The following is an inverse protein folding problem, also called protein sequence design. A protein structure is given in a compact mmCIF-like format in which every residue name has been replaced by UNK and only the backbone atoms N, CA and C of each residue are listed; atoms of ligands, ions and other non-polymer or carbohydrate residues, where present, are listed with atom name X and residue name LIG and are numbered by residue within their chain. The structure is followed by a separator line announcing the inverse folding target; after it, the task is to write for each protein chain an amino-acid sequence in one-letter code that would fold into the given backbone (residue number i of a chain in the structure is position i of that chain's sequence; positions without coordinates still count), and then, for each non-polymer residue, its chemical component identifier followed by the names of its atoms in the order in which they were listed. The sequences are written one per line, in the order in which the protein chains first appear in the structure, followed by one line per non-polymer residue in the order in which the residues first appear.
data_IF_559469271324
#
_entry.id   IF_559469271324
#
_cell.length_a   1.000
_cell.length_b   1.000
_cell.length_c   1.000
_cell.angle_alpha   90.00
_cell.angle_beta   90.00
_cell.angle_gamma   90.00
#
_symmetry.space_group_name_H-M   'P 1'
#
loop_
_entity.id
_entity.type
_entity.pdbx_description
1 polymer ?
#
# COMPACT_ATOMS: atom_id res chain seq x y z
N UNK A 1 -16.56 10.05 -30.93
CA UNK A 1 -15.82 8.80 -30.81
C UNK A 1 -16.00 8.60 -28.99
N UNK A 2 -15.68 7.58 -28.41
CA UNK A 2 -15.32 7.14 -27.41
C UNK A 2 -13.73 7.01 -27.17
N UNK A 3 -13.39 7.62 -25.80
CA UNK A 3 -12.11 7.42 -25.18
C UNK A 3 -11.24 6.09 -25.74
N UNK A 4 -11.94 5.81 -25.79
CA UNK A 4 -11.79 4.18 -25.86
C UNK A 4 -11.20 3.97 -27.45
N UNK A 5 -12.21 4.08 -27.96
CA UNK A 5 -11.76 4.00 -29.55
C UNK A 5 -10.69 4.91 -30.24
N UNK A 6 -10.53 6.20 -29.61
CA UNK A 6 -9.11 6.95 -29.47
C UNK A 6 -7.74 6.40 -29.15
N UNK A 7 -7.99 5.31 -27.98
CA UNK A 7 -6.51 4.92 -27.62
C UNK A 7 -6.51 3.71 -28.95
N UNK A 8 -7.46 2.97 -29.26
CA UNK A 8 -7.80 1.84 -30.10
C UNK A 8 -7.04 2.19 -31.49
N UNK A 9 -7.74 3.33 -31.94
CA UNK A 9 -6.82 4.30 -33.11
C UNK A 9 -5.46 4.33 -32.96
N UNK A 10 -5.44 5.03 -31.79
CA UNK A 10 -3.71 5.08 -31.56
C UNK A 10 -2.57 4.01 -30.89
N UNK A 11 -3.10 2.93 -31.45
CA UNK A 11 -2.00 1.49 -31.00
C UNK A 11 -3.19 0.43 -30.56
N UNK A 12 -4.47 0.75 -29.80
CA UNK A 12 -4.64 -0.24 -28.74
C UNK A 12 -3.59 -0.18 -27.89
N UNK A 13 -2.76 -1.79 -26.84
CA UNK A 13 -2.41 -2.10 -26.59
C UNK A 13 -1.04 -1.97 -26.83
N UNK A 14 -0.26 -1.03 -27.34
CA UNK A 14 0.93 -0.50 -27.56
C UNK A 14 1.81 -1.11 -26.59
N UNK A 15 3.15 -0.46 -27.17
CA UNK A 15 4.36 -0.56 -26.46
C UNK A 15 4.46 1.03 -25.18
N UNK A 16 3.24 1.73 -25.46
CA UNK A 16 3.54 2.76 -24.60
C UNK A 16 2.62 2.06 -23.38
N UNK A 17 1.07 1.57 -23.74
CA UNK A 17 0.37 1.17 -22.66
C UNK A 17 0.90 -0.11 -22.01
N UNK A 18 2.01 -1.14 -22.72
CA UNK A 18 2.36 -1.82 -21.80
C UNK A 18 3.72 -1.47 -20.81
N UNK A 19 4.76 -0.82 -21.06
CA UNK A 19 5.40 -0.28 -20.29
C UNK A 19 5.32 0.74 -19.65
N UNK A 20 4.14 1.47 -19.45
CA UNK A 20 3.11 2.36 -18.23
C UNK A 20 2.84 1.57 -17.26
N UNK A 21 2.40 0.70 -17.84
CA UNK A 21 1.20 -0.22 -16.85
C UNK A 21 2.26 -1.26 -16.41
N UNK A 22 3.44 -1.95 -16.69
CA UNK A 22 4.48 -2.55 -15.34
C UNK A 22 5.23 -1.59 -15.01
N UNK A 23 5.18 -0.33 -15.08
CA UNK A 23 5.46 0.74 -14.62
C UNK A 23 4.80 1.28 -12.99
N UNK A 24 3.30 1.05 -13.48
CA UNK A 24 2.33 1.48 -11.88
C UNK A 24 2.28 0.23 -11.61
N UNK A 25 2.21 -1.53 -11.75
CA UNK A 25 2.44 -2.34 -11.43
C UNK A 25 3.27 -2.78 -10.63
N UNK A 26 4.63 -2.70 -10.80
CA UNK A 26 6.19 -2.92 -10.25
C UNK A 26 5.79 -2.00 -8.91
N UNK A 27 5.47 -0.84 -8.40
CA UNK A 27 5.16 -0.50 -7.37
C UNK A 27 3.92 -1.19 -6.21
N UNK A 28 2.80 -1.76 -6.95
CA UNK A 28 1.58 -2.20 -6.20
C UNK A 28 1.97 -3.49 -5.99
N UNK A 29 2.71 -4.25 -6.53
CA UNK A 29 3.15 -5.54 -6.35
C UNK A 29 3.97 -5.70 -4.91
N UNK A 30 5.47 -3.95 -4.64
CA UNK A 30 5.87 -3.95 -3.26
C UNK A 30 4.52 -3.17 -2.25
N UNK A 31 3.76 -3.33 -2.90
CA UNK A 31 2.64 -2.86 -1.54
C UNK A 31 2.53 -4.56 -0.97
N UNK A 32 2.40 -5.66 -1.45
CA UNK A 32 2.03 -6.53 -0.78
C UNK A 32 3.50 -6.75 0.36
N UNK A 33 4.60 -6.83 -0.02
CA UNK A 33 5.48 -6.42 1.38
C UNK A 33 5.15 -5.50 2.71
N UNK A 34 4.44 -4.38 2.06
CA UNK A 34 4.34 -3.40 3.69
C UNK A 34 2.92 -4.15 4.47
N UNK A 35 2.12 -4.88 3.39
CA UNK A 35 0.77 -5.10 3.97
C UNK A 35 1.01 -6.44 4.95
N UNK A 36 2.17 -7.20 4.01
CA UNK A 36 2.13 -8.53 5.13
C UNK A 36 3.41 -8.34 5.96
N UNK A 37 4.46 -7.14 5.92
CA UNK A 37 5.51 -6.83 6.44
C UNK A 37 5.47 -7.58 8.47
N UNK A 38 4.20 -7.59 8.99
CA UNK A 38 3.97 -7.51 10.22
C UNK A 38 4.19 -8.73 10.42
N UNK A 39 3.73 -10.16 9.64
CA UNK A 39 4.22 -11.18 9.97
C UNK A 39 5.32 -11.71 9.93
N UNK A 40 6.49 -10.63 9.66
CA UNK A 40 7.85 -11.30 10.21
C UNK A 40 8.47 -10.24 10.83
N UNK A 41 7.81 -9.35 10.82
CA UNK A 41 9.08 -8.05 11.85
C UNK A 41 7.81 -8.34 13.59
N UNK A 42 6.77 -8.50 13.52
CA UNK A 42 5.88 -8.72 14.96
C UNK A 42 5.60 -10.50 14.99
N UNK A 43 6.61 -11.66 14.44
CA UNK A 43 6.69 -12.63 14.97
C UNK A 43 7.22 -12.75 16.56
N UNK A 44 6.81 -13.65 17.56
CA UNK A 44 6.79 -13.80 18.93
C UNK A 44 7.71 -15.04 19.04
N UNK A 45 9.59 -14.76 18.85
CA UNK A 45 9.85 -15.99 19.45
C UNK A 45 9.28 -16.84 20.40
N UNK A 46 9.91 -18.00 21.05
CA UNK A 46 9.93 -18.43 22.44
C UNK A 46 10.36 -17.62 23.43
N UNK A 47 9.54 -17.48 24.84
CA UNK A 47 10.20 -16.74 25.51
C UNK A 47 9.30 -17.33 26.76
N UNK A 48 9.90 -16.55 28.18
CA UNK A 48 10.19 -17.19 29.57
C UNK A 48 10.10 -15.57 30.51
N UNK A 49 9.57 -15.68 31.41
CA UNK A 49 9.55 -14.53 32.28
C UNK A 49 11.51 -14.51 32.80
N UNK A 50 11.73 -13.47 33.00
CA UNK A 50 13.16 -12.84 33.76
C UNK A 50 13.38 -12.97 34.92
N UNK A 51 14.25 -13.48 35.47
CA UNK A 51 14.38 -13.08 36.72
C UNK A 51 14.29 -12.02 37.81
N UNK A 52 14.13 -12.22 38.52
CA UNK A 52 14.37 -11.12 39.54
C UNK A 52 15.84 -10.63 40.06
N UNK A 53 15.68 -8.90 39.69
CA UNK A 53 17.00 -8.22 39.64
C UNK A 53 17.68 -8.59 41.20
N UNK A 54 17.06 -9.09 42.27
CA UNK A 54 17.35 -9.16 43.49
C UNK A 54 18.52 -10.87 43.69
N UNK A 55 18.65 -11.73 42.91
CA UNK A 55 19.29 -12.85 42.68
C UNK A 55 19.91 -13.08 41.21
N UNK A 56 21.30 -12.42 42.25
CA UNK A 56 22.76 -12.48 40.79
C UNK A 56 22.86 -13.48 40.65
N UNK A 57 23.59 -14.36 39.16
CA UNK A 57 23.92 -15.20 38.81
C UNK A 57 25.09 -16.13 39.75
N UNK A 58 25.52 -15.75 40.45
CA UNK A 58 26.69 -16.42 41.75
C UNK A 58 26.14 -17.49 42.18
N UNK A 59 24.82 -18.24 42.45
CA UNK A 59 24.10 -19.26 43.16
C UNK A 59 24.28 -19.88 42.11
N UNK A 60 24.10 -20.50 41.21
CA UNK A 60 23.91 -21.64 40.34
C UNK A 60 24.12 -21.35 39.07
N UNK A 61 25.66 -21.98 38.77
CA UNK A 61 26.51 -22.50 36.88
C UNK A 61 25.62 -22.86 36.35
N UNK A 62 24.35 -23.41 36.25
CA UNK A 62 23.20 -24.18 35.61
C UNK A 62 22.47 -23.54 35.70
N UNK A 63 22.47 -22.53 34.42
CA UNK A 63 20.82 -21.59 33.87
C UNK A 63 19.58 -22.36 33.74
N UNK A 64 19.92 -23.89 33.51
CA UNK A 64 18.75 -24.90 33.09
C UNK A 64 18.01 -25.33 34.34
N UNK A 65 18.53 -25.24 35.56
CA UNK A 65 18.34 -25.51 36.94
C UNK A 65 17.06 -24.11 37.47
N UNK A 66 18.09 -23.13 37.48
CA UNK A 66 16.85 -21.40 37.46
C UNK A 66 15.70 -22.09 36.84
N UNK A 67 15.77 -22.06 35.37
CA UNK A 67 14.29 -22.37 34.55
C UNK A 67 13.75 -22.91 35.54
N UNK A 68 14.05 -24.24 35.63
CA UNK A 68 12.71 -25.35 36.31
C UNK A 68 12.21 -25.06 37.50
N UNK A 69 12.78 -24.31 37.98
CA UNK A 69 12.43 -23.12 39.39
C UNK A 69 11.87 -22.38 39.95
N UNK A 70 11.99 -21.93 38.85
CA UNK A 70 11.29 -20.56 38.77
C UNK A 70 10.14 -20.65 37.35
N UNK A 71 9.84 -21.28 36.43
CA UNK A 71 8.90 -21.25 35.81
C UNK A 71 8.11 -22.49 35.52
N UNK A 72 6.82 -22.61 36.01
CA UNK A 72 5.91 -23.78 35.82
C UNK A 72 6.21 -24.22 34.10
N UNK A 73 6.42 -25.73 34.00
CA UNK A 73 6.19 -26.87 33.01
C UNK A 73 4.47 -27.11 32.20
N UNK A 74 4.11 -26.50 31.15
CA UNK A 74 3.51 -27.22 30.70
C UNK A 74 3.21 -28.67 30.41
N UNK A 75 2.04 -28.87 30.22
CA UNK A 75 1.36 -30.39 30.11
C UNK A 75 2.25 -31.17 29.21
N UNK A 76 3.08 -30.56 28.02
CA UNK A 76 3.57 -30.76 26.80
C UNK A 76 5.39 -30.91 27.76
N UNK A 77 6.06 -30.71 28.94
CA UNK A 77 7.40 -30.51 29.31
C UNK A 77 8.12 -29.32 28.85
N UNK A 78 7.12 -28.37 28.39
CA UNK A 78 7.84 -26.64 27.64
C UNK A 78 7.41 -25.80 28.80
N UNK A 79 8.47 -24.65 28.96
CA UNK A 79 8.15 -23.82 29.90
C UNK A 79 7.20 -23.03 30.05
N UNK A 80 6.23 -22.22 30.88
CA UNK A 80 5.12 -21.34 30.62
C UNK A 80 5.97 -20.18 30.31
N UNK A 81 5.23 -19.51 28.97
CA UNK A 81 6.09 -18.21 28.74
C UNK A 81 5.34 -16.89 29.39
N UNK A 82 4.71 -17.03 29.97
CA UNK A 82 3.72 -16.17 30.70
C UNK A 82 3.61 -16.11 31.97
N UNK A 83 3.91 -17.35 32.59
CA UNK A 83 3.70 -17.22 34.39
C UNK A 83 5.57 -17.48 35.03
N UNK A 84 4.92 -17.45 36.30
CA UNK A 84 6.16 -17.70 36.95
C UNK A 84 5.83 -18.47 38.17
N UNK A 85 6.65 -19.50 38.89
CA UNK A 85 6.01 -19.13 40.55
C UNK A 85 6.05 -17.94 40.99
N UNK A 86 5.66 -17.33 42.05
CA UNK A 86 5.85 -16.71 43.21
C UNK A 86 7.43 -16.62 44.30
N UNK A 87 7.23 -17.54 44.34
CA UNK A 87 9.21 -17.78 45.24
C UNK A 87 9.61 -18.92 44.29
N UNK A 88 10.56 -19.01 44.17
CA UNK A 88 11.78 -20.49 43.82
C UNK A 88 11.49 -21.76 44.41
N UNK A 89 11.10 -22.18 43.69
CA UNK A 89 10.74 -23.86 43.66
C UNK A 89 12.11 -24.48 43.63
N UNK A 90 12.78 -24.50 44.30
CA UNK A 90 14.62 -25.16 44.80
C UNK A 90 14.51 -26.95 44.67
N UNK A 91 13.35 -27.28 45.58
CA UNK A 91 12.45 -28.40 45.39
C UNK A 91 11.95 -29.41 44.33
N UNK A 92 11.68 -28.51 42.94
CA UNK A 92 11.71 -29.48 42.01
C UNK A 92 12.77 -29.83 41.26
N UNK A 93 13.77 -29.37 41.81
CA UNK A 93 15.58 -29.90 41.42
C UNK A 93 15.38 -31.28 41.45
N UNK A 94 14.87 -31.67 42.99
CA UNK A 94 15.07 -33.36 43.28
C UNK A 94 13.78 -33.93 42.96
N UNK A 95 13.94 -35.33 42.19
CA UNK A 95 13.28 -36.14 41.27
C UNK A 95 12.29 -36.91 42.20
N UNK A 96 11.97 -36.54 43.35
CA UNK A 96 11.09 -37.06 44.10
C UNK A 96 9.54 -35.68 44.81
N UNK A 97 9.85 -34.93 44.27
CA UNK A 97 9.27 -33.89 44.85
C UNK A 97 8.10 -33.30 43.75
N UNK A 98 6.55 -33.81 43.76
CA UNK A 98 5.26 -33.06 43.16
C UNK A 98 5.08 -31.44 44.25
N UNK A 99 5.24 -30.60 43.58
CA UNK A 99 4.50 -29.37 44.24
C UNK A 99 3.08 -29.14 43.85
N UNK A 100 2.14 -30.08 43.93
CA UNK A 100 1.26 -29.57 43.99
C UNK A 100 0.45 -28.11 44.43
N UNK A 101 0.14 -27.37 43.78
CA UNK A 101 -0.76 -26.21 44.16
C UNK A 101 0.18 -24.86 44.46
N UNK A 102 1.19 -25.16 43.80
CA UNK A 102 2.44 -23.46 43.82
C UNK A 102 1.54 -22.37 43.84
N UNK A 103 1.74 -21.19 43.89
CA UNK A 103 1.21 -19.94 43.41
C UNK A 103 2.32 -19.58 42.02
N UNK A 104 1.53 -19.58 41.06
CA UNK A 104 2.10 -18.40 40.38
C UNK A 104 1.62 -17.38 39.62
N UNK A 105 2.42 -16.08 39.48
CA UNK A 105 1.79 -14.69 39.18
C UNK A 105 2.45 -14.70 37.61
N UNK A 106 2.79 -13.40 36.55
CA UNK A 106 2.64 -12.71 35.40
C UNK A 106 4.21 -12.73 35.49
N UNK A 107 4.75 -12.44 34.75
CA UNK A 107 6.11 -11.61 34.79
C UNK A 107 6.16 -10.18 34.66
N UNK A 108 6.83 -10.01 36.25
CA UNK A 108 7.06 -8.75 36.45
C UNK A 108 8.00 -7.56 36.12
N UNK A 109 9.05 -8.74 36.20
CA UNK A 109 10.97 -8.06 35.93
C UNK A 109 11.23 -8.03 34.16
N UNK A 110 10.06 -8.54 33.63
CA UNK A 110 10.58 -8.45 32.22
C UNK A 110 10.41 -9.90 31.54
N UNK A 111 10.93 -10.40 30.17
CA UNK A 111 11.10 -11.26 29.57
C UNK A 111 12.56 -11.90 28.54
N UNK A 112 12.93 -13.23 29.06
CA UNK A 112 14.29 -13.46 28.08
C UNK A 112 13.19 -14.40 26.78
N UNK A 113 14.13 -14.18 25.57
CA UNK A 113 13.60 -14.42 24.38
C UNK A 113 14.36 -15.02 23.49
N UNK A 114 14.53 -15.92 22.72
CA UNK A 114 15.20 -16.86 22.01
C UNK A 114 14.95 -16.02 20.57
N UNK A 115 16.85 -15.80 20.95
CA UNK A 115 17.30 -15.02 19.48
C UNK A 115 17.74 -15.81 18.15
N UNK A 116 17.73 -17.36 18.58
CA UNK A 116 18.55 -17.89 17.67
C UNK A 116 17.60 -17.60 16.16
N UNK A 117 16.29 -17.98 16.12
CA UNK A 117 15.88 -17.70 14.80
C UNK A 117 16.05 -16.10 14.30
N UNK A 118 15.26 -14.95 15.37
CA UNK A 118 14.92 -13.73 14.97
C UNK A 118 15.42 -12.78 16.09
N UNK A 119 16.44 -11.92 15.87
CA UNK A 119 17.86 -11.31 16.62
C UNK A 119 16.90 -10.38 17.13
N UNK A 120 15.94 -9.78 16.72
CA UNK A 120 15.06 -8.67 16.97
C UNK A 120 13.76 -8.41 16.27
N UNK A 121 12.90 -8.38 16.52
CA UNK A 121 11.13 -8.34 16.55
C UNK A 121 10.64 -6.93 17.05
N UNK A 122 9.10 -6.81 16.73
CA UNK A 122 9.05 -5.80 17.41
C UNK A 122 7.97 -6.01 18.50
N UNK A 123 8.02 -7.52 18.70
CA UNK A 123 7.62 -8.30 20.14
C UNK A 123 8.85 -8.13 21.30
N UNK A 124 9.94 -7.91 21.14
CA UNK A 124 11.01 -7.89 21.48
C UNK A 124 11.34 -6.76 21.92
N UNK A 125 11.28 -5.51 21.47
CA UNK A 125 11.19 -4.56 21.34
C UNK A 125 10.51 -3.62 22.34
N UNK A 126 9.24 -4.11 22.82
CA UNK A 126 8.12 -3.29 23.16
C UNK A 126 7.00 -4.56 24.27
N UNK A 127 7.89 -5.79 24.62
CA UNK A 127 7.45 -6.34 25.65
C UNK A 127 6.24 -7.09 24.82
N UNK A 128 5.43 -7.07 23.79
CA UNK A 128 3.85 -7.41 23.44
C UNK A 128 3.52 -8.93 23.10
N UNK A 129 3.81 -9.62 24.43
CA UNK A 129 3.53 -10.90 25.20
C UNK A 129 2.77 -11.42 26.05
N UNK A 130 1.98 -12.28 26.02
CA UNK A 130 1.01 -12.30 26.90
C UNK A 130 0.06 -11.42 27.35
N UNK A 131 -0.41 -10.99 28.21
CA UNK A 131 -1.09 -9.66 27.62
C UNK A 131 -1.26 -8.41 27.03
N UNK A 132 -0.27 -8.00 27.00
CA UNK A 132 0.21 -6.92 25.79
C UNK A 132 0.44 -7.30 24.56
N UNK A 133 0.24 -9.04 23.99
CA UNK A 133 -0.53 -9.24 23.07
C UNK A 133 -1.36 -8.94 22.14
N UNK A 134 -2.65 -8.48 22.74
CA UNK A 134 -3.70 -7.63 21.90
C UNK A 134 -3.08 -6.00 21.58
N UNK A 135 -2.09 -5.51 21.66
CA UNK A 135 -1.18 -4.15 21.32
C UNK A 135 -0.49 -4.76 20.00
N UNK A 136 -0.15 -6.13 19.26
CA UNK A 136 0.41 -6.00 18.38
C UNK A 136 -0.76 -6.44 17.25
N UNK A 137 -2.11 -6.81 17.65
CA UNK A 137 -3.17 -7.24 16.74
C UNK A 137 -4.13 -5.70 16.49
N UNK A 138 -4.13 -5.03 17.75
CA UNK A 138 -4.50 -3.88 17.36
C UNK A 138 -3.67 -2.74 16.19
N UNK A 139 -2.25 -2.95 16.14
CA UNK A 139 -1.23 -2.18 15.19
C UNK A 139 -1.54 -3.09 13.88
N UNK A 140 -2.11 -4.03 13.68
CA UNK A 140 -2.87 -4.57 12.26
C UNK A 140 -3.86 -3.77 12.32
N UNK A 141 -4.91 -3.77 12.57
CA UNK A 141 -6.00 -2.66 13.17
C UNK A 141 -5.58 -1.34 12.48
N UNK A 142 -4.81 -0.89 13.07
CA UNK A 142 -4.70 0.45 13.03
C UNK A 142 -4.04 1.08 11.52
N UNK A 143 -3.66 0.01 10.77
CA UNK A 143 -2.86 0.03 9.37
C UNK A 143 -4.49 -0.26 8.85
N UNK A 144 -5.35 -1.20 9.14
CA UNK A 144 -6.49 -1.19 8.17
C UNK A 144 -7.76 -0.16 8.37
N UNK A 145 -7.23 1.04 9.40
CA UNK A 145 -8.40 1.86 9.51
C UNK A 145 -7.71 3.15 8.46
N UNK A 146 -6.10 3.25 8.51
CA UNK A 146 -5.42 3.78 7.59
C UNK A 146 -5.60 3.37 6.61
N UNK A 147 -5.77 1.90 5.95
CA UNK A 147 -6.15 1.90 4.56
C UNK A 147 -8.03 2.74 4.27
N UNK A 148 -8.99 2.48 5.21
CA UNK A 148 -10.05 3.08 4.61
C UNK A 148 -9.87 4.69 4.44
N UNK A 149 -9.48 5.03 5.67
CA UNK A 149 -9.10 6.77 5.39
C UNK A 149 -8.65 7.02 4.48
N UNK A 150 -7.48 6.28 4.01
CA UNK A 150 -6.59 7.13 2.49
C UNK A 150 -7.41 6.50 1.45
N UNK A 151 -8.39 5.15 1.46
CA UNK A 151 -9.46 5.46 0.34
C UNK A 151 -10.17 6.35 0.38
N UNK A 152 -10.61 7.04 0.83
CA UNK A 152 -11.59 8.21 1.06
C UNK A 152 -10.89 9.62 0.95
N UNK A 153 -10.00 10.01 0.84
CA UNK A 153 -9.08 11.18 1.30
C UNK A 153 -8.48 11.11 -0.28
N UNK A 154 -7.29 10.32 -0.47
CA UNK A 154 -6.71 9.73 -1.86
C UNK A 154 -7.64 10.05 -3.25
N UNK A 155 -8.99 9.15 -2.79
CA UNK A 155 -10.11 9.26 -3.79
C UNK A 155 -10.48 10.79 -4.01
N UNK A 156 -11.05 10.80 -3.13
CA UNK A 156 -11.82 12.19 -3.36
C UNK A 156 -10.44 13.80 -4.15
N UNK A 157 -9.28 12.88 -3.49
CA UNK A 157 -8.07 13.86 -4.31
C UNK A 157 -7.78 13.82 -5.88
N UNK A 158 -7.90 12.80 -6.11
CA UNK A 158 -7.28 12.08 -7.23
C UNK A 158 -8.67 12.48 -8.66
N UNK A 159 -9.85 12.93 -7.98
CA UNK A 159 -10.62 13.72 -8.66
C UNK A 159 -10.09 15.40 -8.82
N UNK A 160 -9.87 15.44 -7.80
CA UNK A 160 -9.74 17.14 -7.76
C UNK A 160 -8.57 17.56 -8.21
N UNK A 161 -7.27 16.70 -8.05
CA UNK A 161 -6.11 17.45 -8.60
C UNK A 161 -5.37 16.40 -9.77
N UNK A 162 -6.07 15.52 -10.68
CA UNK A 162 -5.72 14.40 -11.14
C UNK A 162 -4.94 13.43 -10.27
N UNK A 163 -4.90 12.39 -10.93
CA UNK A 163 -4.44 10.57 -10.51
C UNK A 163 -3.01 10.92 -10.20
N UNK A 164 -2.00 11.66 -10.92
CA UNK A 164 -0.81 11.52 -10.73
C UNK A 164 -0.34 12.32 -9.48
N UNK A 165 -0.87 13.46 -9.04
CA UNK A 165 -0.39 14.16 -8.11
C UNK A 165 -0.43 13.29 -6.37
N UNK A 166 -1.89 12.63 -5.91
CA UNK A 166 -2.15 11.98 -4.94
C UNK A 166 -1.11 10.69 -5.78
N UNK A 167 -1.21 10.16 -6.65
CA UNK A 167 0.01 8.83 -6.51
C UNK A 167 1.37 9.16 -6.33
N UNK A 168 2.18 10.26 -6.34
CA UNK A 168 3.68 10.92 -6.14
C UNK A 168 3.74 11.02 -4.84
N UNK A 169 2.72 12.00 -4.17
CA UNK A 169 2.28 12.27 -2.51
C UNK A 169 2.56 10.69 -2.14
N UNK A 170 1.83 9.57 -2.30
CA UNK A 170 1.70 8.53 -1.90
C UNK A 170 3.25 8.01 -1.87
N UNK A 171 3.77 7.49 -2.58
CA UNK A 171 5.02 7.06 -2.87
C UNK A 171 6.12 8.07 -1.27
N UNK A 172 6.28 9.21 -1.72
CA UNK A 172 6.57 9.96 -0.52
C UNK A 172 6.40 9.85 0.39
N UNK A 173 5.26 9.45 0.59
CA UNK A 173 4.64 9.41 2.63
C UNK A 173 5.11 8.27 2.92
N UNK A 174 4.84 7.27 1.75
CA UNK A 174 4.67 5.58 2.11
C UNK A 174 6.46 5.65 2.33
N UNK A 175 7.69 6.09 1.26
CA UNK A 175 8.91 6.32 2.16
C UNK A 175 9.58 6.48 2.96
N UNK A 176 9.04 8.30 3.86
CA UNK A 176 9.40 8.96 4.54
C UNK A 176 8.49 8.23 6.04
N UNK A 177 7.38 7.68 6.01
CA UNK A 177 6.85 6.97 7.25
C UNK A 177 7.40 5.60 7.64
N UNK A 178 7.70 5.27 6.38
CA UNK A 178 8.21 3.67 6.66
C UNK A 178 9.71 3.69 6.67
N UNK A 179 10.54 4.62 6.69
CA UNK A 179 11.92 4.69 6.81
C UNK A 179 11.85 5.72 8.49
N UNK A 180 11.21 6.41 8.39
CA UNK A 180 11.18 6.94 10.51
C UNK A 180 10.72 5.67 10.97
N UNK A 181 9.30 5.11 10.98
CA UNK A 181 9.36 3.84 11.85
C UNK A 181 10.55 2.91 11.71
N UNK A 182 11.69 2.77 11.15
CA UNK A 182 12.61 2.20 11.55
C UNK A 182 13.19 2.68 12.49
N UNK A 183 13.37 4.14 12.30
CA UNK A 183 14.28 4.67 13.80
C UNK A 183 13.44 4.93 14.96
N UNK A 184 11.99 4.85 14.92
CA UNK A 184 11.40 5.07 16.37
C UNK A 184 11.24 3.95 17.84
N UNK A 185 11.60 4.59 18.18
CA UNK A 185 11.74 3.77 19.56
C UNK A 185 10.29 3.74 20.35
N UNK A 186 9.42 4.57 20.15
CA UNK A 186 8.29 4.24 20.94
C UNK A 186 6.89 3.61 19.84
N UNK A 187 6.52 2.51 20.76
CA UNK A 187 5.25 1.76 20.14
C UNK A 187 3.81 2.72 19.82
N UNK A 188 3.45 3.96 20.53
CA UNK A 188 2.71 4.72 20.18
C UNK A 188 3.09 5.97 19.03
N UNK A 189 4.14 6.27 18.74
CA UNK A 189 5.05 6.58 17.74
C UNK A 189 5.03 5.68 15.88
N UNK A 190 5.47 4.49 16.58
CA UNK A 190 5.38 3.20 15.54
C UNK A 190 3.78 3.38 15.11
N UNK A 191 2.44 3.12 15.91
CA UNK A 191 1.47 2.93 15.41
C UNK A 191 0.64 4.17 14.56
N UNK A 192 1.55 5.44 14.89
CA UNK A 192 1.21 6.50 14.70
C UNK A 192 1.31 6.20 12.69
N UNK A 193 2.60 5.61 12.45
CA UNK A 193 3.67 5.86 11.56
C UNK A 193 2.60 4.76 10.43
N UNK A 194 2.52 3.17 11.31
CA UNK A 194 1.87 2.34 10.33
C UNK A 194 0.68 2.75 10.03
N UNK A 195 -0.07 3.58 10.80
CA UNK A 195 -1.60 4.11 10.51
C UNK A 195 -1.18 5.02 9.15
N UNK A 196 0.22 6.20 9.27
CA UNK A 196 0.09 6.64 7.80
C UNK A 196 0.57 5.63 6.99
N UNK A 197 1.06 4.55 7.15
CA UNK A 197 1.62 3.42 6.60
C UNK A 197 0.27 2.62 5.34
N UNK A 198 -0.77 2.67 6.43
CA UNK A 198 -1.95 2.04 5.25
C UNK A 198 -2.53 3.12 4.73
N UNK A 199 -2.65 4.23 4.90
CA UNK A 199 -3.32 6.02 4.55
C UNK A 199 -2.42 5.67 2.66
N UNK A 200 -1.36 5.50 2.53
CA UNK A 200 -0.71 5.28 0.79
C UNK A 200 -0.64 4.23 0.74
N UNK A 201 -1.05 3.20 1.15
CA UNK A 201 -2.02 1.22 0.05
C UNK A 201 -3.04 1.99 -0.47
N UNK A 202 -3.72 2.62 -0.24
CA UNK A 202 -5.69 2.76 -0.81
C UNK A 202 -4.98 3.94 -1.69
N UNK A 203 -4.60 5.04 -1.44
CA UNK A 203 -3.82 5.79 -2.53
C UNK A 203 -2.95 5.61 -3.50
N UNK A 204 -1.64 4.59 -3.22
CA UNK A 204 -1.13 3.96 -4.50
C UNK A 204 -1.99 3.32 -5.54
N UNK A 205 -3.00 2.42 -4.96
CA UNK A 205 -3.25 1.13 -5.37
C UNK A 205 -4.82 1.95 -6.55
N UNK A 206 -5.47 2.65 -5.65
CA UNK A 206 -6.83 3.27 -6.29
C UNK A 206 -6.40 4.46 -7.59
N UNK A 207 -5.18 5.06 -7.50
CA UNK A 207 -4.65 6.05 -8.65
C UNK A 207 -3.63 5.01 -9.69
N UNK A 208 -3.54 4.08 -8.80
CA UNK A 208 -2.17 3.05 -10.00
C UNK A 208 -3.32 2.29 -11.02
N UNK A 209 -4.17 1.64 -10.78
CA UNK A 209 -5.16 1.21 -11.26
C UNK A 209 -6.26 2.24 -12.08
N UNK A 210 -6.59 3.35 -11.38
CA UNK A 210 -7.57 4.44 -12.26
C UNK A 210 -6.63 4.93 -13.25
N UNK A 211 -5.09 5.20 -13.48
CA UNK A 211 -4.34 5.60 -14.50
C UNK A 211 -4.14 4.71 -15.43
N UNK A 212 -3.83 3.16 -14.79
CA UNK A 212 -4.27 1.98 -15.73
C UNK A 212 -5.32 1.70 -16.94
N UNK A 213 -6.31 1.75 -15.94
CA UNK A 213 -7.62 1.58 -16.76
C UNK A 213 -7.95 2.67 -17.56
N UNK A 214 -7.35 3.98 -17.57
CA UNK A 214 -7.94 5.01 -18.39
C UNK A 214 -6.76 5.25 -19.58
N UNK A 215 -5.60 4.67 -19.80
CA UNK A 215 -4.38 4.20 -20.56
C UNK A 215 -4.88 3.33 -21.23
N UNK A 216 -5.47 2.39 -20.65
CA UNK A 216 -5.74 0.99 -21.44
C UNK A 216 -7.00 0.96 -21.97
N UNK A 217 -6.84 0.56 -23.43
CA UNK A 217 -8.21 0.22 -24.22
C UNK A 217 -9.41 -0.96 -23.24
N UNK A 218 -10.45 -1.29 -24.00
CA UNK A 218 -11.43 -1.70 -23.21
C UNK A 218 -10.87 -3.44 -23.04
N UNK A 219 -10.27 -3.67 -24.36
CA UNK A 219 -9.86 -5.17 -24.50
C UNK A 219 -8.38 -5.44 -23.92
N UNK A 220 -7.68 -4.65 -23.14
CA UNK A 220 -6.54 -4.98 -22.15
C UNK A 220 -6.74 -4.70 -20.21
N UNK A 221 -8.00 -4.47 -20.42
CA UNK A 221 -8.24 -4.00 -18.97
C UNK A 221 -8.21 -5.11 -17.98
N UNK A 222 -9.00 -6.24 -18.05
CA UNK A 222 -9.07 -6.92 -17.69
C UNK A 222 -7.79 -7.65 -17.58
N UNK A 223 -6.67 -8.17 -18.33
CA UNK A 223 -5.32 -8.74 -18.15
C UNK A 223 -4.29 -7.78 -17.42
N UNK A 224 -4.54 -6.21 -17.60
CA UNK A 224 -3.77 -5.75 -16.26
C UNK A 224 -4.38 -5.62 -15.22
N UNK A 225 -5.55 -6.06 -14.72
CA UNK A 225 -5.81 -6.01 -13.62
C UNK A 225 -5.38 -7.61 -13.08
N UNK A 226 -5.63 -8.52 -14.02
CA UNK A 226 -5.15 -9.71 -13.43
C UNK A 226 -3.90 -9.75 -13.18
N UNK A 227 -2.49 -9.24 -14.49
CA UNK A 227 -1.70 -8.77 -13.85
C UNK A 227 -1.82 -7.98 -12.45
N UNK A 228 -2.12 -7.42 -12.14
CA UNK A 228 -1.83 -6.59 -10.71
C UNK A 228 -2.16 -7.26 -9.59
N UNK A 229 -3.12 -8.54 -9.89
CA UNK A 229 -3.29 -9.66 -8.85
C UNK A 229 -2.08 -10.71 -8.69
N UNK A 230 -1.21 -11.19 -10.04
CA UNK A 230 -0.01 -11.43 -9.97
C UNK A 230 0.96 -10.84 -9.56
N UNK A 231 1.44 -9.32 -9.53
CA UNK A 231 2.17 -8.72 -9.21
C UNK A 231 1.85 -8.78 -7.66
N UNK A 232 0.78 -8.88 -6.76
CA UNK A 232 1.37 -9.00 -5.22
C UNK A 232 1.12 -9.88 -4.93
N UNK A 233 1.01 -11.42 -5.50
CA UNK A 233 1.87 -12.67 -5.22
C UNK A 233 3.02 -12.38 -4.86
N UNK A 234 3.53 -11.92 -6.53
CA UNK A 234 5.16 -11.75 -6.31
C UNK A 234 5.70 -11.20 -5.44
N UNK A 235 5.27 -9.91 -5.08
CA UNK A 235 5.56 -8.91 -3.80
C UNK A 235 5.48 -9.89 -2.65
N UNK A 236 4.65 -10.68 -2.15
CA UNK A 236 4.50 -11.32 -0.86
C UNK A 236 5.95 -12.42 -1.42
N UNK A 237 6.02 -13.38 -2.23
CA UNK A 237 7.54 -14.07 -2.69
C UNK A 237 8.53 -13.13 -2.48
N UNK A 238 8.53 -11.90 -2.81
CA UNK A 238 10.08 -11.14 -2.73
C UNK A 238 10.28 -10.71 -0.62
N UNK A 239 9.28 -10.39 -0.81
CA UNK A 239 8.72 -10.31 0.92
C UNK A 239 9.67 -11.28 1.50
N UNK A 240 9.11 -12.61 1.92
CA UNK A 240 9.74 -14.18 2.18
C UNK A 240 11.12 -14.38 1.67
N UNK A 241 11.62 -13.82 0.47
CA UNK A 241 13.05 -14.03 0.25
C UNK A 241 13.89 -12.84 1.23
N UNK A 242 13.26 -11.45 1.00
CA UNK A 242 14.25 -10.49 1.55
C UNK A 242 14.05 -10.52 3.09
N UNK A 243 12.71 -11.10 3.86
CA UNK A 243 12.77 -11.61 5.55
C UNK A 243 13.60 -12.17 5.63
N UNK A 244 13.81 -13.63 5.34
CA UNK A 244 15.10 -14.67 5.28
C UNK A 244 16.35 -14.22 5.35
N UNK A 245 17.11 -13.19 4.28
CA UNK A 245 17.99 -11.97 4.25
C UNK A 245 18.29 -11.38 4.94
N UNK A 246 17.09 -10.74 5.56
CA UNK A 246 17.50 -9.34 6.38
C UNK A 246 15.98 -9.55 7.74
N UNK A 247 16.76 -10.38 8.80
CA UNK A 247 16.23 -10.62 9.75
C UNK A 247 15.88 -9.73 10.99
N UNK A 248 16.89 -8.77 10.77
CA UNK A 248 16.57 -7.63 11.91
C UNK A 248 15.00 -6.47 11.39
N UNK A 249 14.51 -6.64 12.22
CA UNK A 249 13.15 -6.08 11.92
C UNK A 249 13.03 -4.61 12.03
N UNK A 250 14.20 -4.11 12.28
CA UNK A 250 14.15 -2.33 11.72
C UNK A 250 15.15 -2.18 10.28
N UNK A 251 15.61 -2.78 9.91
CA UNK A 251 16.28 -3.23 8.45
C UNK A 251 15.73 -3.64 7.06
N UNK A 252 14.77 -4.68 8.06
CA UNK A 252 13.90 -5.22 6.94
C UNK A 252 12.72 -4.07 6.90
N UNK A 253 12.64 -3.42 7.62
CA UNK A 253 11.14 -2.26 7.42
C UNK A 253 11.60 -1.04 6.61
N UNK A 254 13.32 -0.63 6.48
CA UNK A 254 14.26 -0.01 5.39
C UNK A 254 14.12 -0.60 4.57
N UNK A 255 14.42 -1.94 4.07
CA UNK A 255 14.35 -2.91 3.09
C UNK A 255 13.16 -2.45 2.08
N UNK A 256 12.02 -2.70 2.89
CA UNK A 256 11.21 -2.32 1.80
C UNK A 256 10.74 -1.14 2.16
N UNK A 257 10.69 -0.42 2.01
CA UNK A 257 10.36 1.22 1.88
C UNK A 257 11.05 2.01 1.31
N UNK A 258 12.77 1.55 0.98
CA UNK A 258 13.74 1.92 0.06
C UNK A 258 13.01 2.24 -0.98
N UNK A 259 12.81 1.06 -2.01
CA UNK A 259 12.21 1.02 -3.64
C UNK A 259 11.24 2.30 -3.92
N UNK A 260 10.19 2.78 -2.57
CA UNK A 260 9.28 3.61 -2.92
C UNK A 260 10.09 5.58 -3.00
N UNK A 261 10.98 5.39 -2.69
CA UNK A 261 11.91 6.53 -3.26
C UNK A 261 12.05 6.58 -4.47
N UNK A 262 12.77 5.45 -4.62
CA UNK A 262 12.84 5.11 -6.71
C UNK A 262 11.82 5.57 -7.27
N UNK A 263 10.62 5.01 -6.94
CA UNK A 263 9.44 4.77 -7.46
C UNK A 263 8.94 6.31 -7.39
N UNK A 264 8.88 7.75 -6.72
CA UNK A 264 8.81 8.85 -5.82
C UNK A 264 9.68 9.48 -6.82
N UNK A 265 10.67 9.22 -7.55
CA UNK A 265 11.53 10.09 -8.26
C UNK A 265 11.46 9.63 -9.92
N UNK A 266 11.17 8.20 -10.39
CA UNK A 266 9.80 8.26 -12.09
C UNK A 266 8.87 8.64 -12.10
N UNK A 267 8.27 8.65 -10.68
CA UNK A 267 6.60 8.93 -11.01
C UNK A 267 6.64 10.24 -11.59
N UNK A 268 7.75 11.38 -11.29
CA UNK A 268 7.66 12.87 -12.26
C UNK A 268 7.66 12.48 -13.75
N UNK A 269 8.34 11.05 -14.23
CA UNK A 269 7.96 11.55 -15.43
C UNK A 269 6.75 10.85 -16.03
N UNK A 270 5.71 10.24 -15.23
CA UNK A 270 4.72 9.93 -15.70
C UNK A 270 3.76 10.38 -16.72
N UNK A 271 3.17 10.43 -17.68
CA UNK A 271 2.01 11.44 -17.86
C UNK A 271 0.30 11.38 -16.60
N UNK A 272 0.43 12.26 -16.68
CA UNK A 272 -1.48 12.07 -16.49
C UNK A 272 -2.08 12.00 -17.35
N UNK A 273 -2.97 11.46 -16.65
CA UNK A 273 -4.60 10.59 -17.32
C UNK A 273 -5.27 12.11 -18.43
N UNK A 274 -4.83 11.22 -20.00
CA UNK A 274 -5.30 12.54 -21.15
C UNK A 274 -7.44 12.86 -21.00
N UNK A 275 -7.66 11.92 -20.09
CA UNK A 275 -9.01 12.09 -19.75
C UNK A 275 -9.30 13.17 -19.04
N UNK A 276 -8.18 12.73 -17.76
CA UNK A 276 -8.86 13.89 -16.50
C UNK A 276 -8.64 15.33 -17.02
N UNK A 277 -7.36 15.48 -18.06
CA UNK A 277 -6.80 16.56 -18.47
C UNK A 277 -8.03 17.21 -19.69
N UNK A 278 -8.28 16.54 -20.63
CA UNK A 278 -9.65 16.97 -21.44
C UNK A 278 -10.84 17.42 -20.27
N UNK A 279 -11.69 16.90 -19.37
CA UNK A 279 -12.54 17.13 -18.42
C UNK A 279 -12.18 18.61 -18.05
N UNK A 280 -11.05 18.80 -17.38
CA UNK A 280 -10.70 20.27 -17.16
C UNK A 280 -10.35 21.31 -17.77
N UNK A 281 -10.26 21.04 -18.92
CA UNK A 281 -10.18 21.51 -20.06
C UNK A 281 -8.43 21.73 -20.69
N UNK A 282 -7.61 21.07 -20.18
CA UNK A 282 -6.59 21.08 -20.41
C UNK A 282 -6.07 20.26 -21.91
N UNK A 283 -6.58 20.81 -22.78
CA UNK A 283 -6.91 19.84 -24.00
C UNK A 283 -5.34 20.01 -24.97
N UNK A 284 -4.34 21.53 -24.65
CA UNK A 284 -3.55 21.35 -25.44
C UNK A 284 -2.53 20.41 -24.58
N UNK A 285 -2.70 20.36 -23.15
CA UNK A 285 -1.78 18.83 -22.89
C UNK A 285 -2.35 17.45 -22.81
N UNK A 286 -3.45 17.35 -22.81
CA UNK A 286 -3.82 15.64 -23.41
C UNK A 286 -3.37 15.80 -24.80
N UNK A 287 -3.35 16.66 -25.65
CA UNK A 287 -2.94 16.12 -27.08
C UNK A 287 -1.35 15.97 -26.78
N UNK A 288 -0.68 16.51 -26.53
CA UNK A 288 0.88 16.72 -25.84
C UNK A 288 0.87 15.06 -25.47
N UNK A 289 0.39 14.88 -24.53
CA UNK A 289 0.24 13.25 -23.56
C UNK A 289 -0.15 12.27 -25.19
N UNK A 290 -0.92 12.68 -26.10
CA UNK A 290 -2.11 11.54 -27.01
C UNK A 290 -0.43 11.41 -28.11
N UNK A 291 -0.07 12.59 -28.38
CA UNK A 291 1.10 12.83 -29.71
C UNK A 291 2.39 12.17 -29.01
N UNK A 292 2.61 11.94 -27.81
CA UNK A 292 3.68 11.09 -27.42
C UNK A 292 3.66 9.98 -27.14
N UNK A 293 2.04 9.25 -26.92
CA UNK A 293 1.63 7.84 -26.85
C UNK A 293 1.72 7.49 -28.97
N UNK A 294 1.21 7.97 -29.35
CA UNK A 294 0.82 7.90 -31.23
C UNK A 294 2.52 7.54 -31.60
N UNK A 295 3.15 8.42 -30.99
CA UNK A 295 4.96 8.41 -31.74
C UNK A 295 5.59 6.87 -31.08
N UNK A 296 5.09 6.40 -29.33
CA UNK A 296 5.70 5.26 -29.15
C UNK A 296 4.92 4.25 -29.80
N UNK A 297 3.85 3.99 -30.17
CA UNK A 297 2.93 3.32 -30.90
C UNK A 297 3.50 3.19 -32.04
N UNK A 298 3.85 3.94 -32.84
CA UNK A 298 4.32 4.03 -34.28
C UNK A 298 3.56 4.65 -35.16
N UNK A 299 2.35 5.13 -34.88
CA UNK A 299 1.21 6.13 -35.20
C UNK A 299 1.41 7.79 -35.68
N UNK A 300 2.24 7.87 -35.90
CA UNK A 300 2.51 9.63 -35.70
C UNK A 300 1.52 9.90 -36.07
N UNK A 301 1.32 9.58 -37.40
CA UNK A 301 0.08 10.65 -38.45
C UNK A 301 -1.62 10.83 -37.71
N UNK A 302 -1.80 9.79 -36.93
CA UNK A 302 -3.00 9.87 -36.07
C UNK A 302 -2.99 10.63 -35.18
N UNK A 303 -1.73 10.76 -34.35
CA UNK A 303 -1.44 11.66 -33.49
C UNK A 303 -1.42 13.07 -33.90
N UNK A 304 -0.87 13.31 -35.43
CA UNK A 304 -1.17 14.46 -35.58
C UNK A 304 -2.66 15.02 -36.54
N UNK A 305 -3.20 14.13 -36.84
CA UNK A 305 -4.73 14.52 -37.23
C UNK A 305 -5.34 15.16 -35.68
N UNK A 306 -5.45 14.79 -34.82
CA UNK A 306 -5.75 15.38 -33.55
C UNK A 306 -5.45 16.47 -33.09
N UNK A 307 -3.80 16.98 -33.67
CA UNK A 307 -3.52 18.20 -33.28
C UNK A 307 -4.45 19.59 -34.35
N UNK A 308 -4.59 19.11 -35.34
CA UNK A 308 -5.60 20.12 -36.61
C UNK A 308 -6.85 19.98 -35.90
N UNK A 309 -7.92 19.09 -35.37
CA UNK A 309 -9.73 18.83 -34.83
C UNK A 309 -9.45 20.03 -33.59
N UNK A 310 -8.18 19.87 -32.77
CA UNK A 310 -8.49 20.39 -31.48
C UNK A 310 -7.89 22.05 -31.88
N UNK A 311 -6.97 22.32 -32.44
CA UNK A 311 -6.52 23.54 -33.64
C UNK A 311 -8.11 23.95 -33.79
N UNK A 312 -8.53 23.71 -34.95
CA UNK A 312 -9.83 23.86 -35.36
C UNK A 312 -11.16 24.68 -34.48
N UNK A 313 -10.89 23.37 -33.13
CA UNK A 313 -12.21 24.25 -32.31
C UNK A 313 -11.53 25.19 -31.25
N UNK A 314 -10.45 25.56 -31.69
CA UNK A 314 -10.05 26.99 -30.86
C UNK A 314 -10.20 28.13 -31.82
N UNK A 315 -10.46 28.42 -32.41
CA UNK A 315 -10.02 29.69 -33.64
C UNK A 315 -11.37 30.79 -33.90
N UNK A 316 -12.09 30.45 -33.31
CA UNK A 316 -13.89 30.98 -33.11
C UNK A 316 -13.70 32.19 -31.98
N UNK A 317 -13.00 33.59 -32.67
CA UNK A 317 -13.92 34.64 -31.63
C UNK A 317 -15.01 34.51 -31.50
N UNK A 318 -15.50 35.11 -29.87
CA UNK A 318 -16.96 34.99 -30.06
C UNK A 318 -17.47 36.68 -30.23
N UNK A 319 -18.31 36.64 -31.21
CA UNK A 319 -18.93 37.74 -31.31
C UNK A 319 -20.56 37.81 -31.60
N UNK A 320 -21.07 37.12 -30.67
CA UNK A 320 -22.73 37.40 -30.39
C UNK A 320 -23.06 36.40 -29.08
N UNK A 321 -24.26 36.87 -28.50
CA UNK A 321 -24.73 36.52 -27.08
C UNK A 321 -25.56 34.90 -27.11
N UNK A 322 -25.18 33.98 -27.20
CA UNK A 322 -25.64 32.94 -26.95
C UNK A 322 -24.39 31.60 -26.30
N UNK A 323 -24.90 31.04 -25.66
CA UNK A 323 -24.83 29.71 -25.16
C UNK A 323 -25.44 28.25 -25.80
N UNK A 324 -25.22 26.94 -25.80
CA UNK A 324 -23.79 26.67 -25.65
C UNK A 324 -23.30 26.28 -26.79
N UNK A 325 -22.17 26.09 -27.23
CA UNK A 325 -21.02 25.34 -27.65
C UNK A 325 -21.62 24.88 -28.82
N UNK A 326 -22.21 25.91 -30.00
CA UNK A 326 -22.23 25.11 -31.69
C UNK A 326 -20.86 25.60 -32.52
N UNK A 327 -20.42 24.21 -32.09
CA UNK A 327 -19.32 23.89 -33.68
C UNK A 327 -20.08 23.64 -34.62
N UNK A 328 -19.75 25.11 -35.78
CA UNK A 328 -19.82 25.44 -37.03
C UNK A 328 -19.31 24.04 -37.94
N UNK A 329 -20.40 23.46 -38.33
CA UNK A 329 -20.27 22.53 -39.19
C UNK A 329 -19.19 22.38 -41.23
N UNK A 330 -18.32 21.51 -41.08
CA UNK A 330 -18.23 21.21 -42.56
C UNK A 330 -17.91 19.28 -42.36
N UNK A 331 -18.78 18.31 -41.78
CA UNK A 331 -18.82 17.44 -41.53
C UNK A 331 -18.59 17.19 -40.69
N UNK A 332 -18.64 15.87 -39.85
CA UNK A 332 -18.82 15.48 -38.59
C UNK A 332 -18.84 15.61 -37.33
N UNK A 333 -19.74 16.71 -37.17
CA UNK A 333 -20.10 16.97 -35.91
C UNK A 333 -20.60 16.88 -34.81
N UNK A 334 -21.14 15.52 -35.29
CA UNK A 334 -21.29 14.11 -34.43
C UNK A 334 -21.18 13.39 -33.42
N UNK A 335 -19.44 13.43 -33.83
CA UNK A 335 -18.22 12.99 -32.63
C UNK A 335 -17.88 13.57 -31.96
N UNK A 336 -17.87 14.90 -31.53
CA UNK A 336 -17.59 14.91 -30.48
C UNK A 336 -18.62 15.88 -29.48
N UNK A 337 -20.15 15.80 -29.78
CA UNK A 337 -20.93 16.04 -28.81
C UNK A 337 -21.42 14.69 -27.96
N UNK A 338 -20.76 13.42 -28.18
CA UNK A 338 -20.66 12.32 -28.18
C UNK A 338 -19.69 11.91 -26.22
N UNK A 339 -18.98 13.03 -26.48
CA UNK A 339 -17.37 12.66 -25.82
C UNK A 339 -17.73 12.99 -24.21
N UNK A 340 -18.89 14.03 -24.44
CA UNK A 340 -18.95 14.65 -22.94
C UNK A 340 -20.39 14.12 -21.94
N UNK A 341 -21.34 13.30 -23.04
CA UNK A 341 -22.41 12.53 -22.41
C UNK A 341 -22.49 10.78 -22.60
N UNK A 342 -21.86 10.41 -21.49
CA UNK A 342 -21.01 9.46 -21.04
C UNK A 342 -22.59 8.70 -20.52
N UNK A 343 -23.66 8.90 -20.61
CA UNK A 343 -25.05 8.02 -20.24
C UNK A 343 -26.22 7.86 -21.20
N UNK A 344 -26.84 6.13 -20.95
CA UNK A 344 -27.40 5.51 -22.12
C UNK A 344 -28.57 5.06 -21.63
N UNK A 345 -29.63 6.67 -21.98
CA UNK A 345 -31.03 6.56 -21.65
C UNK A 345 -31.53 7.87 -22.50
N UNK A 346 -32.26 7.16 -23.41
CA UNK A 346 -33.67 7.86 -24.57
C UNK A 346 -34.58 8.72 -23.98
N UNK A 347 -35.00 9.28 -23.29
CA UNK A 347 -36.14 10.21 -22.88
C UNK A 347 -36.24 11.29 -23.11
N UNK A 348 -37.06 11.96 -23.71
CA UNK A 348 -37.31 13.58 -24.15
C UNK A 348 -37.64 14.49 -22.69
N UNK A 349 -37.50 15.32 -22.06
CA UNK A 349 -38.33 16.03 -21.24
C UNK A 349 -39.11 17.32 -22.23
N UNK A 350 -40.68 16.81 -21.92
CA UNK A 350 -41.14 17.88 -22.55
C UNK A 350 -41.19 19.13 -21.21
N UNK A 351 -41.09 20.50 -21.98
CA UNK A 351 -41.99 21.63 -20.58
C UNK A 351 -43.09 21.79 -21.48
N UNK A 352 -43.62 22.84 -20.20
CA UNK A 352 -45.02 22.86 -20.55
C UNK A 352 -44.91 24.36 -21.57
N UNK A 353 -46.00 24.76 -22.39
CA UNK A 353 -45.95 26.32 -22.93
C UNK A 353 -46.15 27.18 -21.64
N UNK A 354 -45.65 28.03 -21.49
CA UNK A 354 -46.06 29.64 -20.60
C UNK A 354 -46.97 30.60 -21.64
N UNK A 355 -48.32 30.75 -20.92
CA UNK A 355 -49.22 31.57 -20.97
C UNK A 355 -50.17 31.11 -22.15
#
# INVERSE_FOLDING_TARGET
MAFTDLLDALGGVGRFQLVYTALLLLPCGLLACHTFLQNFTAAAPPHHCQHPANYTEATTNDSGAWLRATIPLNQHGVPEPCQRYTEPQWALLEPNTSSHGVATEGCKDGWVYDRSIFPSTIVMEWDLVCEARTLRDLAQSIYMSGVLVGAALFGSLADRLGRKAPLVWSYLQLAVSGAVTAYVGSFSAYCIFRFLMGMTFSGIILNSLSLVVEWMPTRGRTVAGILLGFSFTLGQLILAGVAYLIRPWRWLQFAVSAPFLVFFLYSWWLPESSRWLLLHGKAQQAVQNLRKVAMMNGRKAEGERLTIEVSGCSLTPWLTTAWPWTCRSSGSASTWYRLCLGSSTSQPCWLPPPL
#
